data_IF_341407380114
#
_entry.id   IF_341407380114
#
_cell.length_a   1.000
_cell.length_b   1.000
_cell.length_c   1.000
_cell.angle_alpha   90.00
_cell.angle_beta   90.00
_cell.angle_gamma   90.00
#
_symmetry.space_group_name_H-M   'P 1'
#
loop_
_entity.id
_entity.type
_entity.pdbx_description
1 polymer ?
#
# COMPACT_ATOMS: atom_id res chain seq x y z
N UNK A 1 0.16 14.23 2.67
CA UNK A 1 -0.27 13.22 3.53
C UNK A 1 -0.68 13.97 4.69
N UNK A 2 0.37 14.25 6.16
CA UNK A 2 0.14 14.49 6.88
C UNK A 2 -0.78 15.82 7.36
N UNK A 3 -0.54 16.68 6.05
CA UNK A 3 -1.47 17.81 6.13
C UNK A 3 -3.38 17.45 6.42
N UNK A 4 -3.55 16.23 5.25
CA UNK A 4 -5.43 16.04 5.34
C UNK A 4 -5.41 14.68 6.50
N UNK A 5 -4.51 14.44 7.15
CA UNK A 5 -4.55 13.83 8.48
C UNK A 5 -4.70 14.71 9.62
N UNK A 6 -4.43 15.95 9.69
CA UNK A 6 -4.78 17.00 10.41
C UNK A 6 -5.88 17.61 10.77
N UNK A 7 -6.75 17.99 9.30
CA UNK A 7 -7.47 18.36 8.66
C UNK A 7 -8.38 17.11 9.66
N UNK A 8 -8.46 15.81 8.91
CA UNK A 8 -9.55 15.10 9.25
C UNK A 8 -9.63 15.11 11.00
N UNK A 9 -8.47 14.69 11.95
CA UNK A 9 -8.24 14.67 13.20
C UNK A 9 -9.36 16.12 13.63
N UNK A 10 -8.77 17.51 12.96
CA UNK A 10 -9.57 18.64 13.34
C UNK A 10 -10.94 18.90 13.27
N UNK A 11 -11.51 17.81 12.65
CA UNK A 11 -12.99 17.99 11.87
C UNK A 11 -13.60 19.07 10.78
N UNK A 12 -12.25 19.22 10.54
CA UNK A 12 -12.60 20.18 9.25
C UNK A 12 -12.83 19.29 7.63
N UNK A 13 -12.51 17.72 8.00
CA UNK A 13 -13.14 16.73 7.28
C UNK A 13 -11.78 16.31 6.16
N UNK A 14 -12.06 15.84 4.98
CA UNK A 14 -11.52 15.37 4.04
C UNK A 14 -10.69 16.60 3.19
N UNK A 15 -10.40 17.64 3.94
CA UNK A 15 -10.00 19.21 2.69
C UNK A 15 -8.43 19.47 3.44
N UNK A 16 -7.89 20.30 2.23
CA UNK A 16 -6.47 20.74 2.60
C UNK A 16 -6.21 21.96 3.38
N UNK A 17 -5.42 21.95 4.33
CA UNK A 17 -5.15 23.11 5.29
C UNK A 17 -4.45 24.17 4.38
N UNK A 18 -3.56 23.96 3.36
CA UNK A 18 -3.28 24.91 2.25
C UNK A 18 -3.83 24.85 0.82
N UNK A 19 -3.96 25.96 0.10
CA UNK A 19 -3.67 26.12 -1.08
C UNK A 19 -2.95 25.07 -2.18
N UNK A 20 -3.31 24.63 -2.90
CA UNK A 20 -2.90 23.45 -3.96
C UNK A 20 -3.52 24.13 -5.42
N UNK A 21 -2.13 24.01 -6.51
CA UNK A 21 -2.62 24.51 -7.77
C UNK A 21 -4.04 23.96 -8.51
N UNK A 22 -4.73 23.13 -7.41
CA UNK A 22 -5.47 22.11 -8.37
C UNK A 22 -6.65 21.87 -7.35
N UNK A 23 -6.94 22.80 -5.91
CA UNK A 23 -7.65 22.54 -5.22
C UNK A 23 -7.12 23.52 -3.72
N UNK A 24 -8.21 24.44 -3.42
CA UNK A 24 -8.09 25.86 -2.08
C UNK A 24 -8.12 25.05 -1.07
N UNK A 25 -7.34 25.81 0.09
CA UNK A 25 -7.83 24.88 0.93
C UNK A 25 -9.81 24.99 2.01
N UNK A 26 -9.54 24.41 2.54
CA UNK A 26 -10.59 24.57 3.39
C UNK A 26 -11.65 23.64 2.40
N UNK A 27 -11.42 23.35 1.37
CA UNK A 27 -12.67 22.82 0.46
C UNK A 27 -12.36 21.42 0.22
N UNK A 28 -13.56 20.75 0.55
CA UNK A 28 -13.26 19.10 0.15
C UNK A 28 -12.63 18.78 -1.25
N UNK A 29 -11.87 17.89 -1.07
CA UNK A 29 -10.65 17.37 -2.37
C UNK A 29 -10.56 16.20 -2.41
N UNK A 30 -10.90 15.78 -3.96
CA UNK A 30 -10.26 14.62 -4.33
C UNK A 30 -8.97 14.01 -5.04
N UNK A 31 -8.13 15.39 -4.54
CA UNK A 31 -6.31 15.03 -5.82
C UNK A 31 -5.72 13.69 -4.91
N UNK A 32 -6.10 13.65 -4.02
CA UNK A 32 -5.33 12.42 -3.16
C UNK A 32 -6.53 11.24 -2.87
N UNK A 33 -6.24 9.53 -3.17
CA UNK A 33 -6.81 8.75 -2.98
C UNK A 33 -7.14 8.62 -1.21
N UNK A 34 -8.32 7.98 -0.72
CA UNK A 34 -8.74 8.53 0.79
C UNK A 34 -8.25 7.34 1.38
N UNK A 35 -8.15 6.28 1.40
CA UNK A 35 -7.06 4.93 1.22
C UNK A 35 -6.08 5.59 2.23
N UNK A 36 -5.10 6.36 1.93
CA UNK A 36 -3.85 6.38 2.45
C UNK A 36 -4.08 7.50 3.73
N UNK A 37 -4.16 8.66 3.37
CA UNK A 37 -4.45 9.50 4.01
C UNK A 37 -5.88 8.92 5.36
N UNK A 38 -6.53 8.34 5.31
CA UNK A 38 -7.17 7.52 6.66
C UNK A 38 -6.45 6.75 7.26
N UNK A 39 -5.04 5.70 6.93
CA UNK A 39 -4.86 5.10 7.22
C UNK A 39 -3.56 5.86 8.32
N UNK A 40 -2.84 7.16 7.92
CA UNK A 40 -2.02 7.92 8.59
C UNK A 40 -3.10 8.40 9.62
N UNK A 41 -4.32 8.88 9.21
CA UNK A 41 -5.16 9.41 10.21
C UNK A 41 -5.35 8.44 11.61
N UNK A 42 -5.61 7.26 10.89
CA UNK A 42 -5.92 5.98 12.10
C UNK A 42 -4.26 6.10 13.18
N UNK A 43 -3.31 5.75 11.94
CA UNK A 43 -2.37 5.73 13.26
C UNK A 43 -2.02 7.10 14.16
N UNK A 44 -2.71 8.44 13.82
CA UNK A 44 -2.38 9.30 14.04
C UNK A 44 -2.91 9.78 15.41
N UNK A 45 -4.52 8.74 15.55
CA UNK A 45 -5.16 8.60 16.81
C UNK A 45 -4.96 7.67 17.76
N UNK A 46 -4.01 6.28 17.27
CA UNK A 46 -3.68 5.26 18.04
C UNK A 46 -2.44 5.51 18.73
N UNK A 47 -1.52 6.38 18.17
CA UNK A 47 -0.20 6.44 18.04
C UNK A 47 0.32 7.96 18.40
N UNK A 48 -0.34 8.89 18.70
CA UNK A 48 -0.08 9.98 18.41
C UNK A 48 0.84 10.88 16.91
N UNK A 49 0.59 11.99 17.02
CA UNK A 49 1.78 12.48 15.60
C UNK A 49 3.52 11.73 15.19
N UNK A 50 3.36 10.51 15.24
CA UNK A 50 4.62 9.90 15.07
C UNK A 50 4.83 9.40 13.89
N UNK A 51 5.55 8.77 12.93
CA UNK A 51 5.60 8.68 11.74
C UNK A 51 6.13 7.42 11.60
N UNK A 52 7.04 6.54 13.03
CA UNK A 52 7.32 5.54 12.81
C UNK A 52 6.24 4.32 13.03
N UNK A 53 5.17 4.49 13.37
CA UNK A 53 4.38 3.37 13.54
C UNK A 53 3.88 3.03 11.32
N UNK A 54 3.48 4.28 10.95
CA UNK A 54 3.09 4.18 9.53
C UNK A 54 4.58 3.23 8.54
N UNK A 55 5.21 3.67 9.31
CA UNK A 55 6.56 3.13 8.38
C UNK A 55 7.02 1.93 8.60
N UNK A 56 6.77 1.52 9.54
CA UNK A 56 6.96 0.14 10.26
C UNK A 56 6.09 -0.77 9.59
N UNK A 57 4.61 -0.32 9.57
CA UNK A 57 3.79 -1.09 8.41
C UNK A 57 4.03 -0.69 7.15
N UNK A 58 4.59 -0.24 6.76
CA UNK A 58 5.36 -0.05 5.29
C UNK A 58 6.51 -0.82 4.65
N UNK A 59 7.01 -1.17 5.76
CA UNK A 59 8.36 -2.10 5.76
C UNK A 59 8.00 -3.18 6.06
N UNK A 60 6.67 -4.01 6.78
CA UNK A 60 5.96 -4.95 6.77
C UNK A 60 5.56 -5.53 5.53
N UNK A 61 4.78 -4.47 4.94
CA UNK A 61 4.07 -4.42 3.87
C UNK A 61 5.22 -4.38 2.59
N UNK A 62 6.06 -3.90 2.66
CA UNK A 62 7.35 -4.05 1.58
C UNK A 62 8.32 -5.53 1.45
N UNK A 63 8.59 -6.16 3.01
CA UNK A 63 9.10 -7.46 3.24
C UNK A 63 7.95 -8.62 2.56
N UNK A 64 6.02 -7.74 3.47
CA UNK A 64 5.62 -8.91 2.44
C UNK A 64 5.48 -9.20 1.27
N UNK A 65 5.56 -8.24 0.08
CA UNK A 65 5.67 -8.01 -1.36
C UNK A 65 6.78 -8.83 -2.08
N UNK A 66 8.05 -9.05 -1.14
CA UNK A 66 9.00 -9.89 -1.47
C UNK A 66 8.66 -11.26 -1.45
N UNK A 67 7.92 -12.00 -0.08
CA UNK A 67 7.32 -13.02 -0.34
C UNK A 67 6.19 -13.32 -1.53
N UNK A 68 5.56 -12.48 -1.60
CA UNK A 68 4.45 -12.67 -3.02
C UNK A 68 5.35 -12.42 -4.35
N UNK A 69 6.38 -11.91 -4.21
CA UNK A 69 7.43 -12.32 -5.60
C UNK A 69 7.81 -13.75 -6.03
N UNK A 70 8.48 -14.03 -4.72
CA UNK A 70 8.63 -15.48 -4.76
C UNK A 70 7.73 -16.22 -5.15
N UNK A 71 6.53 -16.28 -4.45
CA UNK A 71 5.59 -17.36 -5.06
C UNK A 71 5.37 -17.05 -5.94
N UNK A 72 5.12 -15.65 -6.87
CA UNK A 72 4.80 -15.59 -8.13
C UNK A 72 6.02 -16.48 -9.18
N UNK A 73 6.70 -15.87 -8.72
CA UNK A 73 8.28 -16.23 -10.08
C UNK A 73 8.29 -17.96 -9.55
N UNK A 74 7.85 -18.77 -8.32
CA UNK A 74 7.75 -19.70 -8.32
C UNK A 74 6.96 -21.17 -9.00
N UNK A 75 5.60 -19.73 -9.19
CA UNK A 75 4.54 -20.63 -9.93
C UNK A 75 4.45 -20.68 -11.16
N UNK A 76 4.97 -19.13 -11.86
CA UNK A 76 5.09 -18.62 -13.55
C UNK A 76 6.17 -19.60 -14.18
N UNK A 77 7.13 -19.99 -13.22
CA UNK A 77 8.73 -20.36 -13.91
C UNK A 77 9.17 -21.46 -13.24
N UNK A 78 9.88 -21.87 -11.64
CA UNK A 78 9.81 -22.41 -11.07
C UNK A 78 10.89 -21.93 -9.51
N UNK A 79 11.10 -22.50 -8.80
CA UNK A 79 11.49 -22.16 -7.75
C UNK A 79 12.80 -21.41 -7.44
N UNK A 80 13.78 -21.86 -8.12
CA UNK A 80 14.98 -20.90 -8.14
C UNK A 80 14.80 -19.34 -8.64
N UNK A 81 13.83 -19.05 -9.95
CA UNK A 81 13.44 -17.94 -10.41
C UNK A 81 12.88 -17.48 -9.02
N UNK A 82 12.07 -18.18 -8.50
CA UNK A 82 11.23 -17.63 -7.62
C UNK A 82 12.07 -16.64 -6.03
N UNK A 83 13.01 -18.08 -6.12
CA UNK A 83 14.44 -17.01 -4.91
C UNK A 83 15.28 -15.96 -5.52
N UNK A 84 15.27 -16.17 -6.80
CA UNK A 84 16.23 -15.29 -7.29
C UNK A 84 15.53 -13.85 -7.19
N UNK A 85 14.34 -13.73 -7.83
CA UNK A 85 13.25 -12.17 -7.92
C UNK A 85 13.25 -11.91 -6.69
N UNK A 86 12.65 -12.34 -5.68
CA UNK A 86 12.60 -12.19 -4.34
C UNK A 86 13.76 -11.55 -3.62
N UNK A 87 14.96 -12.21 -3.88
CA UNK A 87 16.36 -11.73 -3.68
C UNK A 87 16.46 -10.41 -4.01
N UNK A 88 16.70 -10.39 -5.10
CA UNK A 88 16.55 -9.04 -5.67
C UNK A 88 15.96 -7.72 -5.41
N UNK A 89 14.52 -8.39 -5.44
CA UNK A 89 13.55 -7.49 -4.59
C UNK A 89 13.53 -7.24 -3.69
N UNK A 90 14.48 -7.59 -2.51
CA UNK A 90 14.89 -7.37 -1.14
C UNK A 90 15.81 -5.99 -1.22
N UNK A 91 16.43 -6.58 -2.11
CA UNK A 91 17.78 -5.65 -2.17
C UNK A 91 17.66 -4.40 -2.91
N UNK A 92 16.39 -4.40 -3.74
CA UNK A 92 16.17 -3.20 -4.88
C UNK A 92 16.15 -2.09 -3.99
N UNK A 93 17.07 -0.70 -4.45
CA UNK A 93 17.06 0.09 -3.97
C UNK A 93 16.06 1.24 -3.74
N UNK A 94 15.02 1.21 -4.46
CA UNK A 94 13.71 1.83 -5.06
C UNK A 94 13.09 1.49 -3.48
N UNK A 95 12.76 0.07 -3.61
CA UNK A 95 11.73 -0.67 -2.82
C UNK A 95 12.05 0.00 -1.22
N UNK A 96 13.45 -0.06 -0.86
CA UNK A 96 14.27 0.71 0.24
C UNK A 96 13.50 1.69 0.74
N UNK A 97 14.06 2.60 -0.18
CA UNK A 97 13.95 3.98 -0.09
C UNK A 97 12.43 4.41 -0.03
N UNK A 98 11.52 3.96 -0.54
CA UNK A 98 10.31 3.89 -0.73
C UNK A 98 9.64 3.78 0.86
N UNK A 99 10.17 2.76 1.57
CA UNK A 99 9.60 2.69 2.44
C UNK A 99 9.50 3.86 3.60
N UNK A 100 10.48 4.85 3.18
CA UNK A 100 10.55 6.05 4.57
C UNK A 100 9.98 7.03 4.21
N UNK A 101 10.03 7.61 3.20
CA UNK A 101 8.54 8.48 2.70
C UNK A 101 7.16 7.74 2.86
N UNK A 102 6.49 8.59 3.48
CA UNK A 102 4.97 8.59 3.33
C UNK A 102 3.84 8.34 2.20
N UNK A 103 4.29 7.67 1.31
CA UNK A 103 3.52 7.80 0.19
C UNK A 103 2.91 5.75 0.04
N UNK A 104 2.12 6.06 -1.05
CA UNK A 104 1.15 4.81 -1.35
C UNK A 104 1.70 4.16 -2.02
N UNK A 105 3.01 3.96 -2.89
CA UNK A 105 3.58 2.96 -3.82
C UNK A 105 3.73 1.51 -2.85
N UNK A 106 4.49 1.80 -2.05
CA UNK A 106 4.56 0.47 -0.97
C UNK A 106 3.47 -0.48 -0.85
N UNK A 107 2.60 0.33 -0.64
CA UNK A 107 1.28 -0.32 -0.19
C UNK A 107 0.30 -1.30 -1.55
N UNK A 108 0.29 0.19 -2.64
CA UNK A 108 0.07 -0.01 -4.05
C UNK A 108 0.93 -1.60 -4.45
N UNK A 109 2.60 -1.43 -5.00
CA UNK A 109 2.92 -2.66 -4.82
C UNK A 109 2.55 -4.00 -4.42
N UNK A 110 2.56 -3.67 -2.97
CA UNK A 110 1.95 -5.15 -2.23
C UNK A 110 0.78 -5.53 -2.63
N UNK A 111 -0.42 -4.66 -2.75
CA UNK A 111 -1.91 -4.60 -3.66
C UNK A 111 -1.87 -5.13 -4.65
N UNK A 112 -0.80 -4.80 -5.71
CA UNK A 112 -0.42 -5.75 -6.57
C UNK A 112 -0.05 -6.62 -7.02
N UNK A 113 0.94 -7.45 -5.60
CA UNK A 113 1.60 -8.59 -5.92
C UNK A 113 0.45 -9.38 -5.64
N UNK A 114 -0.08 -9.05 -4.51
CA UNK A 114 -1.53 -9.89 -4.03
C UNK A 114 -2.40 -9.89 -4.77
N UNK A 115 -2.94 -9.17 -6.01
CA UNK A 115 -3.66 -9.18 -7.20
C UNK A 115 -2.96 -10.82 -7.98
N UNK A 116 -1.88 -9.93 -8.50
CA UNK A 116 -1.35 -10.99 -9.52
C UNK A 116 -1.16 -12.78 -8.53
N UNK A 117 -1.04 -12.83 -7.70
CA UNK A 117 -0.89 -13.94 -6.93
C UNK A 117 -2.19 -14.75 -6.90
N UNK A 118 -3.08 -13.90 -6.21
CA UNK A 118 -4.88 -14.32 -6.38
C UNK A 118 -5.41 -14.96 -8.08
N UNK A 119 -4.74 -14.17 -8.99
CA UNK A 119 -4.99 -14.79 -10.40
C UNK A 119 -4.32 -15.85 -10.64
N UNK A 120 -3.78 -16.19 -10.39
CA UNK A 120 -3.24 -17.93 -10.05
C UNK A 120 -3.45 -18.43 -8.91
N UNK A 121 -4.42 -18.34 -8.59
CA UNK A 121 -4.94 -19.04 -7.69
C UNK A 121 -6.24 -19.35 -7.75
N UNK A 122 -7.17 -18.09 -8.50
CA UNK A 122 -8.00 -18.69 -9.51
C UNK A 122 -7.93 -19.26 -10.70
N UNK A 123 -6.99 -19.22 -11.20
CA UNK A 123 -6.93 -20.63 -12.38
C UNK A 123 -6.57 -21.38 -11.68
N UNK A 124 -6.08 -21.39 -10.64
CA UNK A 124 -5.62 -23.30 -10.41
C UNK A 124 -7.10 -23.98 -9.15
N UNK A 125 -7.74 -22.49 -8.75
CA UNK A 125 -9.07 -23.67 -8.09
C UNK A 125 -9.88 -22.46 -7.83
N UNK A 126 -10.95 -22.64 -8.96
CA UNK A 126 -12.04 -21.84 -8.72
C UNK A 126 -12.44 -21.93 -8.04
N UNK A 127 -13.26 -20.84 -7.43
CA UNK A 127 -14.36 -20.96 -6.10
C UNK A 127 -14.64 -19.10 -5.98
N UNK A 128 -16.08 -18.68 -5.96
CA UNK A 128 -17.00 -18.27 -5.60
C UNK A 128 -16.09 -17.03 -4.77
N UNK A 129 -16.09 -17.96 -3.44
CA UNK A 129 -15.23 -17.10 -2.47
C UNK A 129 -13.92 -16.15 -2.95
N UNK A 130 -12.96 -17.09 -3.84
CA UNK A 130 -11.49 -16.17 -4.31
C UNK A 130 -12.20 -15.53 -5.30
N UNK A 131 -13.27 -15.79 -5.95
CA UNK A 131 -13.89 -14.52 -7.19
C UNK A 131 -13.98 -13.02 -6.21
N UNK A 132 -14.78 -13.42 -4.83
CA UNK A 132 -15.32 -12.31 -4.45
C UNK A 132 -13.88 -11.62 -3.51
N UNK A 133 -12.85 -12.27 -3.22
CA UNK A 133 -11.46 -12.15 -2.35
C UNK A 133 -10.98 -11.19 -4.19
N UNK A 134 -10.64 -11.66 -5.19
CA UNK A 134 -10.69 -10.87 -6.37
C UNK A 134 -11.06 -9.88 -6.87
N UNK A 135 -12.52 -9.53 -5.96
CA UNK A 135 -13.22 -8.20 -6.73
C UNK A 135 -13.07 -7.13 -5.56
N UNK A 136 -12.69 -7.92 -4.18
CA UNK A 136 -12.99 -6.47 -3.33
C UNK A 136 -11.23 -6.12 -3.42
N UNK A 137 -9.93 -6.42 -4.02
CA UNK A 137 -8.73 -6.25 -4.12
C UNK A 137 -8.62 -5.28 -4.78
N UNK A 138 -9.85 -5.49 -6.31
CA UNK A 138 -9.41 -4.76 -7.49
C UNK A 138 -10.61 -3.59 -7.59
#
# INVERSE_FOLDING_TARGET
MPDLAHQIISGYGYSLGHDHFIASSGQPTSIVEPAYPLLVTASYLLFGECFLPVRLLQAVFGAATCAFIYVIGRRAINEATGRVAASLSAVYPLFVMYTRPLLTEIISCFVLAVCVWQIYRLVERPSAWNFFLGGVLV
#
